data_IF_983055153402
#
_entry.id   IF_983055153402
#
_cell.length_a   1.000
_cell.length_b   1.000
_cell.length_c   1.000
_cell.angle_alpha   90.00
_cell.angle_beta   90.00
_cell.angle_gamma   90.00
#
_symmetry.space_group_name_H-M   'P 1'
#
loop_
_entity.id
_entity.type
_entity.pdbx_description
1 polymer ?
#
# COMPACT_ATOMS: atom_id res chain seq x y z
N UNK A 1 -4.11 -14.61 15.74
CA UNK A 1 -5.11 -14.00 14.85
C UNK A 1 -3.87 -14.30 13.19
N UNK A 2 -5.35 -14.30 12.71
CA UNK A 2 -5.50 -14.57 11.33
C UNK A 2 -5.47 -13.61 10.31
N UNK A 3 -4.73 -13.30 9.25
CA UNK A 3 -4.55 -12.34 8.27
C UNK A 3 -5.03 -12.92 7.30
N UNK A 4 -6.13 -11.79 6.47
CA UNK A 4 -6.46 -11.81 5.50
C UNK A 4 -5.67 -10.73 4.34
N UNK A 5 -4.67 -11.05 3.11
CA UNK A 5 -3.75 -9.56 2.76
C UNK A 5 -4.36 -9.53 1.56
N UNK A 6 -4.83 -8.59 0.79
CA UNK A 6 -5.14 -8.47 -0.42
C UNK A 6 -4.64 -7.55 -1.25
N UNK A 7 -4.10 -6.98 -2.03
CA UNK A 7 -3.38 -6.17 -3.08
C UNK A 7 -3.97 -6.40 -4.33
N UNK A 8 -3.92 -4.86 -5.35
CA UNK A 8 -4.44 -5.34 -6.86
C UNK A 8 -5.64 -5.39 -7.43
N UNK A 9 -6.75 -4.78 -6.55
CA UNK A 9 -8.02 -5.66 -6.53
C UNK A 9 -8.56 -5.08 -7.71
N UNK A 10 -8.14 -3.45 -7.80
CA UNK A 10 -8.65 -2.91 -8.88
C UNK A 10 -10.03 -2.90 -9.24
N UNK A 11 -10.93 -2.68 -8.24
CA UNK A 11 -11.67 -2.41 -8.10
C UNK A 11 -12.59 -1.94 -9.14
N UNK A 12 -12.01 -0.29 -9.42
CA UNK A 12 -12.62 -0.02 -10.83
C UNK A 12 -12.96 -0.28 -12.40
N UNK A 13 -12.09 -1.64 -12.15
CA UNK A 13 -12.14 -2.70 -13.52
C UNK A 13 -12.34 -3.80 -13.09
N UNK A 14 -12.71 -4.57 -12.21
CA UNK A 14 -12.78 -6.15 -11.77
C UNK A 14 -13.91 -6.15 -10.68
N UNK A 15 -15.19 -5.99 -10.48
CA UNK A 15 -15.74 -6.39 -8.96
C UNK A 15 -15.16 -7.37 -8.33
N UNK A 16 -14.96 -6.95 -7.26
CA UNK A 16 -14.42 -7.99 -6.15
C UNK A 16 -15.47 -7.82 -5.15
N UNK A 17 -15.81 -9.51 -4.42
CA UNK A 17 -16.96 -9.37 -3.62
C UNK A 17 -16.08 -9.57 -1.96
N UNK A 18 -16.00 -9.00 -1.16
CA UNK A 18 -15.89 -9.90 -0.15
C UNK A 18 -16.41 -10.76 0.39
N UNK A 19 -16.01 -12.19 0.75
CA UNK A 19 -16.90 -13.07 1.27
C UNK A 19 -15.27 -13.18 3.09
N UNK A 20 -16.60 -13.64 3.82
CA UNK A 20 -15.47 -13.98 4.82
C UNK A 20 -15.05 -15.48 4.73
N UNK A 21 -13.88 -15.12 5.16
CA UNK A 21 -12.87 -16.15 5.24
C UNK A 21 -12.59 -17.19 6.84
N UNK A 22 -13.30 -16.16 8.03
CA UNK A 22 -12.45 -16.37 8.69
C UNK A 22 -11.29 -15.60 9.62
N UNK A 23 -10.96 -14.67 8.85
CA UNK A 23 -9.93 -13.79 9.18
C UNK A 23 -10.44 -12.82 10.47
N UNK A 24 -9.39 -12.38 11.37
CA UNK A 24 -9.61 -11.47 12.07
C UNK A 24 -9.32 -10.18 11.97
N UNK A 25 -8.51 -9.69 10.95
CA UNK A 25 -8.30 -8.85 10.32
C UNK A 25 -7.98 -8.70 8.76
N UNK A 26 -8.57 -7.73 7.81
CA UNK A 26 -7.87 -7.48 6.61
C UNK A 26 -7.22 -6.38 6.13
N UNK A 27 -6.09 -6.88 5.59
CA UNK A 27 -5.15 -6.06 5.06
C UNK A 27 -5.10 -5.39 3.60
N UNK A 28 -5.39 -4.47 3.38
CA UNK A 28 -5.80 -4.15 1.68
C UNK A 28 -4.13 -3.28 1.71
N UNK A 29 -3.23 -4.03 1.18
CA UNK A 29 -1.84 -3.61 0.58
C UNK A 29 -1.74 -2.95 -0.95
N UNK A 30 -2.55 -2.09 -0.93
CA UNK A 30 -2.46 -1.28 -2.05
C UNK A 30 -2.70 -1.47 -3.56
N UNK A 31 -3.20 -0.55 -4.38
CA UNK A 31 -3.79 -0.94 -5.91
C UNK A 31 -5.36 -1.40 -5.66
N UNK A 32 -6.32 -1.14 -4.85
CA UNK A 32 -7.23 -1.54 -4.38
C UNK A 32 -8.51 -0.94 -5.45
N UNK A 33 -8.47 0.22 -5.37
CA UNK A 33 -9.32 1.12 -6.31
C UNK A 33 -8.74 2.79 -6.36
N UNK A 34 -9.23 3.50 -7.45
CA UNK A 34 -8.48 4.81 -7.52
C UNK A 34 -9.24 6.14 -6.07
N UNK A 35 -8.46 6.78 -5.76
CA UNK A 35 -8.78 7.59 -4.94
C UNK A 35 -9.51 7.54 -3.49
N UNK A 36 -10.42 7.58 -3.17
CA UNK A 36 -11.14 7.32 -1.72
C UNK A 36 -11.87 6.30 -2.10
N UNK A 37 -11.76 5.45 -3.27
CA UNK A 37 -13.60 4.63 -3.36
C UNK A 37 -12.78 3.23 -2.88
N UNK A 38 -11.63 2.50 -2.37
CA UNK A 38 -10.96 1.73 -2.00
C UNK A 38 -11.90 1.85 -0.45
N UNK A 39 -11.41 2.87 0.05
CA UNK A 39 -11.64 3.00 1.46
C UNK A 39 -13.06 3.00 1.64
N UNK A 40 -14.10 3.42 0.85
CA UNK A 40 -15.55 3.67 0.98
C UNK A 40 -16.03 2.34 1.11
N UNK A 41 -15.14 1.23 -0.29
CA UNK A 41 -15.70 -0.41 0.19
C UNK A 41 -15.55 -0.79 0.78
N UNK A 42 -13.83 -0.46 1.71
CA UNK A 42 -13.94 -1.37 3.03
C UNK A 42 -13.98 -0.97 3.74
N UNK A 43 -15.27 0.11 4.13
CA UNK A 43 -16.19 0.43 5.29
C UNK A 43 -17.42 -0.75 5.08
N UNK A 44 -17.87 -1.46 4.21
CA UNK A 44 -18.69 -2.00 4.16
C UNK A 44 -18.10 -3.53 4.91
N UNK A 45 -17.00 -3.84 5.04
CA UNK A 45 -16.52 -5.23 5.47
C UNK A 45 -16.50 -5.27 7.04
N UNK A 46 -17.05 -6.11 8.08
CA UNK A 46 -17.73 -6.33 9.54
C UNK A 46 -16.09 -6.42 9.99
N UNK A 47 -15.40 -6.21 9.64
CA UNK A 47 -14.05 -6.24 10.37
C UNK A 47 -13.02 -5.12 10.43
N UNK A 48 -12.09 -4.96 11.51
CA UNK A 48 -10.79 -4.17 11.29
C UNK A 48 -10.26 -4.31 10.32
N UNK A 49 -10.08 -3.13 8.96
CA UNK A 49 -9.60 -3.28 8.10
C UNK A 49 -8.37 -2.45 8.18
N UNK A 50 -7.29 -3.27 7.61
CA UNK A 50 -5.40 -1.68 8.00
C UNK A 50 -5.71 -2.26 6.11
N UNK A 51 -5.49 -0.16 5.64
CA UNK A 51 -5.80 -0.08 4.29
C UNK A 51 -4.06 0.84 3.99
N UNK A 52 -3.39 0.06 3.11
CA UNK A 52 -2.33 1.17 2.89
C UNK A 52 -2.48 1.61 1.39
N UNK A 53 -2.21 2.85 0.66
CA UNK A 53 -2.27 3.32 -0.62
C UNK A 53 -1.16 2.01 -1.51
N UNK A 54 -1.77 2.15 -2.79
CA UNK A 54 -0.74 1.74 -3.63
C UNK A 54 -0.37 3.27 -4.25
N UNK A 55 -0.28 2.82 -5.72
CA UNK A 55 0.12 3.53 -6.95
C UNK A 55 -1.27 4.20 -7.67
N UNK A 56 -2.35 3.09 -7.82
CA UNK A 56 -3.78 3.56 -8.38
C UNK A 56 -4.29 3.91 -7.40
N UNK A 57 -4.10 4.41 -6.01
CA UNK A 57 -5.18 5.30 -5.23
C UNK A 57 -4.84 7.01 -5.65
N UNK A 58 -3.85 7.56 -6.12
CA UNK A 58 -3.43 8.33 -6.37
C UNK A 58 -3.53 8.54 -7.90
N UNK A 59 -4.22 8.04 -8.91
CA UNK A 59 -4.26 8.21 -10.55
C UNK A 59 -5.32 9.34 -10.60
N UNK A 60 -4.68 10.68 -11.34
CA UNK A 60 -6.01 11.05 -11.76
C UNK A 60 -5.86 12.72 -10.80
N UNK A 61 -4.72 12.74 -9.38
CA UNK A 61 -5.17 13.10 -8.24
C UNK A 61 -3.74 13.66 -8.00
N UNK A 62 -3.77 14.47 -7.52
CA UNK A 62 -2.73 15.21 -6.06
C UNK A 62 -2.25 14.41 -5.28
N UNK A 63 -0.83 13.84 -5.02
CA UNK A 63 -0.83 12.99 -4.01
C UNK A 63 -0.85 13.25 -2.32
N UNK A 64 -0.52 14.91 -2.37
CA UNK A 64 -0.68 14.90 -0.97
C UNK A 64 -2.46 15.16 -0.89
N UNK A 65 -3.24 16.31 -1.94
CA UNK A 65 -4.17 16.14 -1.50
C UNK A 65 -5.51 14.95 -1.35
N UNK A 66 -5.09 13.90 -2.05
CA UNK A 66 -5.59 12.55 -1.80
C UNK A 66 -5.54 11.78 -0.73
N UNK A 67 -3.87 11.94 -0.16
CA UNK A 67 -3.56 11.23 1.17
C UNK A 67 -4.53 11.84 2.52
N UNK A 68 -4.81 13.43 2.35
CA UNK A 68 -5.44 13.89 3.47
C UNK A 68 -7.20 13.62 2.80
N UNK A 69 -7.78 13.17 1.83
CA UNK A 69 -8.81 12.78 1.56
C UNK A 69 -9.27 11.34 1.60
N UNK A 70 -8.45 11.01 1.78
CA UNK A 70 -8.33 9.47 2.01
C UNK A 70 -8.25 9.40 3.83
N UNK A 71 -7.39 9.68 4.43
CA UNK A 71 -7.60 10.04 6.06
C UNK A 71 -8.96 10.63 6.22
N UNK A 72 -9.82 11.34 5.72
CA UNK A 72 -10.92 11.74 6.43
C UNK A 72 -12.09 10.63 6.22
N UNK A 73 -11.81 9.98 4.70
CA UNK A 73 -12.70 9.18 4.65
C UNK A 73 -12.87 7.99 5.43
N UNK A 74 -11.45 7.55 5.79
CA UNK A 74 -11.42 6.61 6.96
C UNK A 74 -11.62 7.11 8.27
N UNK A 75 -11.70 7.84 9.00
CA UNK A 75 -11.98 8.60 10.05
C UNK A 75 -13.34 8.03 10.72
N UNK A 76 -13.08 7.58 11.43
CA UNK A 76 -14.77 7.58 12.35
C UNK A 76 -15.21 5.51 11.39
N UNK A 77 -14.63 4.86 10.62
CA UNK A 77 -14.86 3.83 10.18
C UNK A 77 -14.19 2.54 10.96
N UNK A 78 -14.58 1.51 11.11
CA UNK A 78 -13.71 0.21 10.81
C UNK A 78 -12.09 0.17 9.91
N UNK A 79 -11.73 1.49 8.96
CA UNK A 79 -10.88 1.18 8.04
C UNK A 79 -9.59 2.28 8.73
N UNK A 80 -8.84 1.80 8.93
CA UNK A 80 -7.28 2.14 9.69
C UNK A 80 -6.57 2.27 8.02
N UNK A 81 -6.08 3.55 7.18
CA UNK A 81 -5.74 4.26 7.11
C UNK A 81 -4.24 4.37 7.29
N UNK A 82 -2.92 3.59 6.82
CA UNK A 82 -2.08 3.78 7.12
C UNK A 82 -1.08 4.57 5.80
N UNK A 83 -0.43 5.65 6.64
CA UNK A 83 0.66 6.07 5.84
C UNK A 83 1.56 6.96 6.60
N UNK A 84 2.65 6.09 6.49
CA UNK A 84 3.76 6.93 7.90
C UNK A 84 3.12 6.68 9.08
N UNK A 85 2.24 5.93 9.61
CA UNK A 85 1.75 5.82 10.45
C UNK A 85 1.44 4.21 11.31
N UNK A 86 1.06 4.12 12.46
CA UNK A 86 0.77 2.74 13.41
C UNK A 86 -0.37 2.76 14.10
N UNK A 87 -0.86 1.57 13.79
CA UNK A 87 -1.75 1.39 15.08
C UNK A 87 -2.22 -0.06 15.84
N UNK A 88 -2.37 -0.05 16.95
CA UNK A 88 -2.34 -0.90 17.97
C UNK A 88 -3.83 -1.61 18.00
N UNK A 89 -4.15 -3.05 17.50
CA UNK A 89 -5.21 -3.65 17.61
C UNK A 89 -4.99 -4.91 18.51
N UNK A 90 -6.24 -4.77 19.63
CA UNK A 90 -6.22 -5.96 20.77
C UNK A 90 -7.54 -7.06 19.95
N UNK A 91 -6.89 -7.90 19.62
CA UNK A 91 -7.82 -9.16 19.20
C UNK A 91 -7.76 -10.24 20.27
N UNK A 92 -8.61 -11.37 20.53
CA UNK A 92 -8.37 -12.05 21.38
C UNK A 92 -7.47 -12.06 22.69
N UNK A 93 -7.72 -11.06 23.19
CA UNK A 93 -6.66 -11.14 24.67
C UNK A 93 -4.81 -10.29 24.03
N UNK A 94 -4.90 -10.61 22.74
CA UNK A 94 -3.24 -10.20 22.33
C UNK A 94 -3.33 -8.66 21.81
N UNK A 95 -2.22 -7.80 21.62
CA UNK A 95 -1.97 -6.46 21.40
C UNK A 95 -1.13 -6.60 20.11
N UNK A 96 -1.65 -6.69 19.19
CA UNK A 96 -0.17 -6.75 17.90
C UNK A 96 -0.47 -4.85 16.94
N UNK A 97 0.48 -4.83 17.26
CA UNK A 97 1.02 -3.16 16.07
C UNK A 97 1.14 -3.68 14.76
N UNK A 98 0.57 -2.56 14.18
CA UNK A 98 0.68 -3.06 12.73
C UNK A 98 1.45 -1.32 12.29
N UNK A 99 1.97 -1.77 11.49
CA UNK A 99 3.31 -0.35 10.55
C UNK A 99 2.77 -0.45 9.24
N UNK A 100 2.20 0.92 8.63
CA UNK A 100 2.26 0.97 7.31
C UNK A 100 2.53 1.92 6.64
N UNK A 101 3.18 2.43 5.50
CA UNK A 101 3.35 3.40 4.68
C UNK A 101 3.44 2.94 2.81
N UNK A 102 3.23 3.77 2.20
CA UNK A 102 3.62 3.77 0.63
C UNK A 102 4.79 4.25 0.25
N UNK A 103 5.94 2.95 -0.34
CA UNK A 103 7.30 2.94 -0.23
C UNK A 103 7.18 3.87 -1.63
N UNK A 104 7.55 5.22 -2.06
CA UNK A 104 8.24 5.37 -3.55
C UNK A 104 9.35 5.06 -3.74
N UNK A 105 10.12 4.86 -5.33
CA UNK A 105 10.75 4.59 -5.80
C UNK A 105 11.04 5.83 -6.35
N UNK A 106 12.56 6.53 -5.56
CA UNK A 106 12.69 7.65 -6.68
C UNK A 106 13.68 7.60 -7.56
N UNK A 107 13.39 6.26 -8.17
CA UNK A 107 14.33 5.05 -9.20
C UNK A 107 15.62 5.30 -8.86
N UNK A 108 16.31 5.49 -7.47
CA UNK A 108 17.63 5.95 -7.17
C UNK A 108 18.01 6.40 -7.80
N UNK A 109 19.02 7.70 -7.04
CA UNK A 109 19.70 8.39 -8.67
C UNK A 109 20.10 7.20 -9.33
N UNK A 110 19.42 7.88 -10.75
CA UNK A 110 19.90 7.24 -12.35
C UNK A 110 20.91 8.44 -12.34
N UNK A 111 20.88 9.03 -11.16
CA UNK A 111 22.23 10.14 -11.46
C UNK A 111 23.28 9.98 -10.38
N UNK A 112 23.71 8.79 -10.67
CA UNK A 112 25.36 8.16 -9.87
C UNK A 112 26.45 9.00 -11.10
N UNK A 113 27.21 9.83 -10.52
CA UNK A 113 28.00 10.12 -11.71
C UNK A 113 29.71 9.32 -11.58
N UNK A 114 29.39 8.11 -11.39
CA UNK A 114 29.99 6.95 -11.52
C UNK A 114 29.58 6.14 -11.88
N UNK A 115 28.46 5.55 -12.38
CA UNK A 115 27.53 4.86 -13.06
C UNK A 115 26.45 5.61 -14.20
N UNK A 116 26.35 5.83 -15.13
CA UNK A 116 25.46 6.48 -15.31
C UNK A 116 25.28 4.61 -16.32
N UNK A 117 23.61 4.89 -15.80
CA UNK A 117 22.57 4.23 -16.61
C UNK A 117 22.56 5.16 -17.91
N UNK A 118 23.18 4.73 -19.08
CA UNK A 118 22.77 5.72 -20.24
C UNK A 118 21.80 5.00 -20.66
N UNK A 119 20.55 5.18 -20.32
CA UNK A 119 19.34 5.60 -21.05
C UNK A 119 19.68 5.81 -22.95
N UNK A 120 19.62 4.76 -23.60
CA UNK A 120 19.78 4.64 -24.92
C UNK A 120 18.30 5.57 -25.06
N UNK A 121 18.68 6.46 -26.49
CA UNK A 121 17.45 7.32 -26.66
C UNK A 121 15.89 6.56 -27.11
N UNK A 122 15.85 4.99 -26.78
CA UNK A 122 14.55 4.34 -27.44
C UNK A 122 14.52 3.31 -26.41
N UNK A 123 15.14 3.44 -24.77
CA UNK A 123 14.09 2.67 -24.14
C UNK A 123 13.74 3.42 -22.92
N UNK A 124 12.51 2.69 -22.78
CA UNK A 124 11.28 2.89 -21.94
C UNK A 124 12.11 2.99 -20.54
N UNK A 125 12.00 4.51 -20.04
CA UNK A 125 12.70 4.43 -18.60
C UNK A 125 12.36 3.91 -16.61
N UNK A 126 11.01 4.12 -17.20
CA UNK A 126 10.20 3.95 -16.11
C UNK A 126 10.08 2.25 -16.24
N UNK A 127 10.47 1.20 -16.96
CA UNK A 127 10.40 -0.41 -17.14
C UNK A 127 11.38 -0.71 -16.65
N UNK A 128 12.80 -0.03 -16.90
CA UNK A 128 13.76 -0.38 -16.45
C UNK A 128 14.37 -0.33 -15.02
N UNK A 129 13.57 1.25 -14.53
CA UNK A 129 14.05 1.37 -13.20
C UNK A 129 13.48 0.73 -12.49
N UNK A 130 11.99 0.26 -12.85
CA UNK A 130 11.11 -0.74 -11.84
C UNK A 130 11.60 -2.22 -12.01
N UNK A 131 12.13 -2.76 -12.62
CA UNK A 131 13.09 -3.71 -12.40
C UNK A 131 14.09 -3.91 -11.49
N UNK A 132 15.23 -3.08 -11.86
CA UNK A 132 16.22 -2.25 -11.44
C UNK A 132 15.65 -2.20 -9.44
N UNK A 133 14.20 -1.33 -8.88
CA UNK A 133 14.00 -0.91 -7.88
C UNK A 133 13.52 -2.64 -7.61
N UNK A 134 13.01 -3.27 -8.33
CA UNK A 134 11.78 -5.24 -7.56
C UNK A 134 13.23 -5.74 -7.57
N UNK A 135 14.47 -6.17 -7.91
CA UNK A 135 16.00 -6.29 -7.48
C UNK A 135 16.16 -5.72 -6.06
N UNK A 136 16.12 -4.44 -5.76
CA UNK A 136 16.78 -4.22 -4.34
C UNK A 136 15.62 -3.90 -3.20
N UNK A 137 14.33 -3.92 -3.75
CA UNK A 137 13.26 -3.15 -2.67
C UNK A 137 12.90 -4.91 -1.62
N UNK A 138 13.34 -6.39 -2.30
CA UNK A 138 12.73 -7.08 -1.75
C UNK A 138 13.86 -7.52 -0.04
N UNK A 139 14.67 -6.81 0.09
CA UNK A 139 15.76 -7.39 0.96
C UNK A 139 14.75 -6.88 2.51
N UNK A 140 13.76 -7.53 3.08
CA UNK A 140 13.20 -7.76 4.18
C UNK A 140 14.21 -8.09 5.72
N UNK A 141 15.40 -8.33 5.18
CA UNK A 141 16.80 -8.89 6.09
C UNK A 141 17.16 -7.31 6.75
N UNK A 142 16.91 -6.46 6.13
CA UNK A 142 17.22 -5.19 6.64
C UNK A 142 15.95 -4.99 7.58
N UNK A 143 14.82 -5.16 7.45
CA UNK A 143 13.76 -4.63 8.38
C UNK A 143 14.24 -5.65 9.68
N UNK A 144 14.39 -6.66 10.06
CA UNK A 144 15.09 -7.23 11.39
C UNK A 144 15.71 -6.42 11.77
N UNK A 145 15.24 -6.08 12.69
CA UNK A 145 16.12 -5.13 13.54
C UNK A 145 17.08 -6.15 14.09
N UNK A 146 18.63 -6.43 14.47
CA UNK A 146 19.08 -7.03 14.94
C UNK A 146 18.81 -7.10 16.81
N UNK A 147 18.05 -8.04 16.78
CA UNK A 147 17.89 -8.10 18.62
C UNK A 147 19.36 -8.34 19.09
#
# INVERSE_FOLDING_TARGET
>A
MKLRILSDLHLERNPFTYADQGEDVLILAGDIANGIDGIEWAKAIPKPVIYVAGNHEHWGCDIYENLKAMRKAAKGSNVHFLENKQIDLTLNGETVRFLGCTLWTDYGKAHCENHPVTLEHNQNPPKELMYHAMGIMNDHNKITAKR
#
